data_IF_710998134033
#
_entry.id   IF_710998134033
#
_cell.length_a   1.000
_cell.length_b   1.000
_cell.length_c   1.000
_cell.angle_alpha   90.00
_cell.angle_beta   90.00
_cell.angle_gamma   90.00
#
_symmetry.space_group_name_H-M   'P 1'
#
loop_
_entity.id
_entity.type
_entity.pdbx_description
1 polymer ?
#
# COMPACT_ATOMS: atom_id res chain seq x y z
N UNK A 1 -9.47 -13.80 3.52
CA UNK A 1 -9.17 -14.90 2.38
C UNK A 1 -9.38 -14.56 1.03
N UNK A 2 -10.61 -14.42 0.77
CA UNK A 2 -11.50 -14.78 -0.41
C UNK A 2 -11.68 -13.11 -1.19
N UNK A 3 -10.87 -12.15 -0.59
CA UNK A 3 -10.48 -10.67 -1.08
C UNK A 3 -9.65 -11.15 -2.16
N UNK A 4 -8.51 -11.50 -1.38
CA UNK A 4 -7.26 -12.25 -2.25
C UNK A 4 -7.15 -12.92 -3.07
N UNK A 5 -8.09 -13.67 -2.85
CA UNK A 5 -7.76 -15.40 -3.80
C UNK A 5 -8.90 -14.28 -5.60
N UNK A 6 -9.43 -12.79 -4.96
CA UNK A 6 -10.21 -12.23 -6.61
C UNK A 6 -9.52 -11.57 -6.60
N UNK A 7 -8.65 -10.86 -6.17
CA UNK A 7 -7.55 -9.86 -6.47
C UNK A 7 -6.34 -10.85 -7.66
N UNK A 8 -6.14 -11.79 -6.92
CA UNK A 8 -5.27 -12.44 -7.95
C UNK A 8 -5.66 -13.49 -8.84
N UNK A 9 -6.99 -13.23 -9.39
CA UNK A 9 -7.53 -13.57 -11.00
C UNK A 9 -7.28 -12.34 -11.74
N UNK A 10 -6.98 -11.06 -11.65
CA UNK A 10 -7.03 -9.78 -11.77
C UNK A 10 -5.41 -9.85 -12.05
N UNK A 11 -4.37 -9.84 -11.03
CA UNK A 11 -2.59 -10.17 -11.56
C UNK A 11 -2.43 -10.74 -10.31
N UNK A 12 -1.36 -10.36 -10.35
CA UNK A 12 -0.38 -10.94 -8.77
C UNK A 12 0.10 -9.82 -7.65
N UNK A 13 -1.25 -10.52 -6.38
CA UNK A 13 -0.72 -10.14 -5.21
C UNK A 13 0.07 -10.12 -4.24
N UNK A 14 0.44 -8.83 -3.64
CA UNK A 14 1.30 -8.81 -2.87
C UNK A 14 0.48 -8.50 -1.50
N UNK A 15 0.43 -8.65 -0.40
CA UNK A 15 -0.13 -8.60 0.84
C UNK A 15 0.30 -8.36 2.09
N UNK A 16 0.15 -7.88 2.50
CA UNK A 16 1.11 -7.47 4.32
C UNK A 16 -0.21 -7.57 5.32
N UNK A 17 0.21 -7.83 6.79
CA UNK A 17 -1.13 -8.19 7.12
C UNK A 17 -1.50 -6.74 8.14
N UNK A 18 -3.07 -6.64 7.90
CA UNK A 18 -3.82 -5.22 8.71
C UNK A 18 -4.22 -6.14 10.12
N UNK A 19 -4.25 -4.66 10.95
CA UNK A 19 -4.39 -4.83 12.21
C UNK A 19 -6.37 -5.69 12.27
N UNK A 20 -7.09 -5.66 11.56
CA UNK A 20 -7.99 -6.22 11.19
C UNK A 20 -8.14 -7.81 11.05
N UNK A 21 -6.67 -8.60 10.49
CA UNK A 21 -6.50 -9.30 9.62
C UNK A 21 -6.12 -10.36 11.25
N UNK A 22 -7.16 -10.80 11.86
CA UNK A 22 -6.72 -11.82 13.04
C UNK A 22 -6.91 -13.46 12.93
N UNK A 23 -7.76 -13.19 11.50
CA UNK A 23 -7.63 -15.05 11.83
C UNK A 23 -6.91 -16.03 10.83
N UNK A 24 -6.97 -17.38 11.04
CA UNK A 24 -5.48 -17.88 10.79
C UNK A 24 -5.16 -18.40 9.75
N UNK A 25 -6.00 -17.79 8.63
CA UNK A 25 -5.96 -17.41 7.05
C UNK A 25 -4.82 -16.34 7.02
N UNK A 26 -4.53 -15.43 8.04
CA UNK A 26 -3.78 -13.94 7.90
C UNK A 26 -2.72 -14.16 8.59
N UNK A 27 -2.14 -15.86 9.47
CA UNK A 27 -1.36 -16.03 9.89
C UNK A 27 -0.10 -15.92 8.86
N UNK A 28 0.03 -16.68 7.84
CA UNK A 28 0.68 -16.73 6.97
C UNK A 28 1.41 -14.77 5.58
N UNK A 29 0.63 -14.33 6.47
CA UNK A 29 0.62 -12.66 5.70
C UNK A 29 2.02 -12.25 6.69
N UNK A 30 2.79 -11.42 6.05
CA UNK A 30 3.51 -10.61 6.62
C UNK A 30 3.63 -9.63 6.98
N UNK A 31 4.24 -9.27 8.61
CA UNK A 31 3.84 -7.74 8.70
C UNK A 31 4.09 -6.55 7.67
N UNK A 32 5.38 -6.89 6.92
CA UNK A 32 5.87 -6.05 6.22
C UNK A 32 6.96 -6.58 4.95
N UNK A 33 6.65 -6.12 3.73
CA UNK A 33 7.88 -6.84 2.59
C UNK A 33 8.17 -5.76 1.75
N UNK A 34 9.04 -5.85 1.06
CA UNK A 34 10.00 -4.85 0.22
C UNK A 34 9.38 -6.07 -1.08
N UNK A 35 8.93 -5.03 -2.22
CA UNK A 35 8.54 -5.59 -3.53
C UNK A 35 9.92 -5.30 -4.28
N UNK A 36 10.11 -5.27 -5.70
CA UNK A 36 11.04 -5.11 -6.58
C UNK A 36 10.69 -4.96 -7.79
N UNK A 37 10.18 -3.55 -8.29
CA UNK A 37 10.16 -3.52 -9.91
C UNK A 37 10.79 -2.82 -10.56
N UNK A 38 11.67 -3.39 -11.47
CA UNK A 38 12.75 -2.89 -11.90
C UNK A 38 13.81 -2.52 -11.19
N UNK A 39 14.34 -1.64 -11.15
CA UNK A 39 15.23 -1.09 -10.35
C UNK A 39 14.78 -0.12 -9.05
N UNK A 40 13.54 -0.47 -8.74
CA UNK A 40 12.73 0.35 -7.63
C UNK A 40 12.47 -0.35 -6.77
N UNK A 41 12.68 -0.01 -5.14
CA UNK A 41 11.96 -0.59 -4.06
C UNK A 41 10.74 -0.20 -3.38
N UNK A 42 9.93 -0.77 -2.72
CA UNK A 42 8.59 -0.16 -2.09
C UNK A 42 8.62 -1.29 -1.03
N UNK A 43 8.56 -0.23 0.31
CA UNK A 43 8.28 -1.01 1.14
C UNK A 43 7.07 -1.11 1.65
N UNK A 44 6.12 -1.64 2.02
CA UNK A 44 5.00 -2.68 2.60
C UNK A 44 5.05 -2.71 4.00
N UNK A 45 4.37 -2.28 4.35
CA UNK A 45 3.53 -2.30 5.88
C UNK A 45 1.97 -1.90 6.27
N UNK A 46 1.44 -2.09 7.16
CA UNK A 46 -0.30 -1.98 7.59
C UNK A 46 -0.21 0.03 8.30
N UNK A 47 0.59 -0.23 9.07
CA UNK A 47 0.98 1.32 9.60
C UNK A 47 2.40 1.63 9.84
N UNK A 48 2.39 2.68 9.18
CA UNK A 48 3.48 3.71 9.13
C UNK A 48 4.17 4.04 10.52
N UNK A 49 3.28 4.02 11.73
CA UNK A 49 4.11 4.01 12.70
C UNK A 49 5.37 2.95 13.20
N UNK A 50 4.78 1.90 12.74
CA UNK A 50 5.34 0.65 12.90
C UNK A 50 7.19 0.37 11.88
N UNK A 51 6.54 1.78 11.04
CA UNK A 51 8.09 1.95 10.25
C UNK A 51 9.43 1.37 11.38
N UNK A 52 10.68 0.82 10.89
CA UNK A 52 11.54 0.11 11.57
C UNK A 52 12.68 0.54 11.02
N UNK A 53 12.74 0.68 10.18
CA UNK A 53 14.15 1.83 8.93
C UNK A 53 14.01 3.03 8.42
N UNK A 54 15.28 3.62 8.39
CA UNK A 54 14.85 5.01 7.86
C UNK A 54 15.38 4.57 6.00
N UNK A 55 13.57 4.72 5.15
CA UNK A 55 13.97 4.36 3.93
C UNK A 55 14.94 4.77 3.22
N UNK A 56 15.19 6.32 3.24
CA UNK A 56 16.08 6.71 2.24
C UNK A 56 17.56 6.25 2.54
N UNK A 57 18.02 5.65 3.67
CA UNK A 57 19.08 5.18 4.00
C UNK A 57 19.63 3.58 3.86
N UNK A 58 17.96 3.01 3.55
CA UNK A 58 17.67 1.67 2.99
C UNK A 58 17.74 1.84 0.91
N UNK A 59 17.70 2.97 0.65
CA UNK A 59 17.41 2.85 -0.70
C UNK A 59 16.04 2.34 -1.20
N UNK A 60 14.90 2.73 -0.57
CA UNK A 60 13.87 2.85 -0.64
C UNK A 60 13.31 3.96 -1.66
N UNK A 61 12.68 3.36 -2.80
CA UNK A 61 11.93 4.55 -3.31
C UNK A 61 10.21 4.65 -2.89
N UNK A 62 9.54 3.90 -2.16
CA UNK A 62 8.52 4.10 -1.85
C UNK A 62 7.86 3.74 -0.16
N UNK A 63 7.42 3.95 0.39
CA UNK A 63 6.76 3.44 1.38
C UNK A 63 5.04 3.52 1.36
N UNK A 64 4.48 2.22 1.31
CA UNK A 64 3.25 1.51 1.00
C UNK A 64 2.49 1.25 2.30
N UNK A 65 1.66 2.49 2.73
CA UNK A 65 1.06 2.25 4.24
C UNK A 65 -0.79 2.39 4.40
N UNK A 66 -1.15 2.11 5.39
CA UNK A 66 -3.03 1.79 5.02
C UNK A 66 -3.28 2.39 6.64
N UNK A 67 -3.74 2.12 7.40
CA UNK A 67 -4.53 2.30 8.76
C UNK A 67 -5.57 3.46 8.76
N UNK A 68 -5.21 4.18 8.46
CA UNK A 68 -5.36 5.84 8.59
C UNK A 68 -6.86 5.66 8.01
N UNK A 69 -6.96 5.23 6.68
CA UNK A 69 -8.09 5.34 5.59
C UNK A 69 -8.36 6.70 4.82
N UNK A 70 -7.22 7.50 5.27
CA UNK A 70 -7.14 8.97 4.31
C UNK A 70 -6.15 8.84 3.55
N UNK A 71 -6.33 8.89 2.33
CA UNK A 71 -5.62 9.13 0.88
C UNK A 71 -4.58 9.86 1.31
N UNK A 72 -3.13 9.62 0.99
CA UNK A 72 -2.27 10.74 1.36
C UNK A 72 -0.80 10.11 0.16
N UNK A 73 -0.35 11.52 -0.78
CA UNK A 73 0.79 11.52 -1.70
C UNK A 73 2.01 12.41 -0.75
N UNK A 74 2.77 11.79 -0.55
CA UNK A 74 3.88 13.03 0.03
C UNK A 74 5.35 12.57 -0.09
N UNK A 75 6.41 13.31 -0.34
CA UNK A 75 7.64 12.66 -0.44
C UNK A 75 7.94 12.95 0.46
N UNK A 76 9.03 12.40 1.73
CA UNK A 76 9.90 12.46 2.54
C UNK A 76 11.38 12.27 2.19
N UNK A 77 12.71 13.12 2.23
CA UNK A 77 13.81 12.77 1.93
C UNK A 77 14.40 12.11 0.60
N UNK A 78 13.29 12.46 -0.53
CA UNK A 78 13.02 11.56 -1.83
C UNK A 78 12.23 10.33 -2.05
N UNK A 79 11.92 10.07 -0.78
CA UNK A 79 10.81 8.53 -0.74
C UNK A 79 9.74 9.07 -0.71
N UNK A 80 8.86 8.13 -1.69
CA UNK A 80 7.64 8.52 -1.45
C UNK A 80 6.70 7.72 -0.51
N UNK A 81 5.94 8.92 0.28
CA UNK A 81 5.16 7.64 1.35
C UNK A 81 3.37 7.86 0.81
N UNK A 82 2.84 6.72 0.54
CA UNK A 82 1.56 6.39 0.21
C UNK A 82 0.33 6.03 0.94
N UNK A 83 -0.37 5.92 1.20
CA UNK A 83 -1.27 6.04 1.85
C UNK A 83 -2.82 6.11 0.34
N UNK A 84 -3.09 4.63 0.14
CA UNK A 84 -4.15 4.79 -1.40
C UNK A 84 -5.54 4.76 -0.29
N UNK A 85 -5.77 4.86 0.82
CA UNK A 85 -7.59 5.26 1.38
C UNK A 85 -7.92 3.73 2.13
N UNK A 86 -8.76 3.45 1.60
CA UNK A 86 -9.77 3.02 1.30
C UNK A 86 -10.92 2.39 0.33
N UNK A 87 -10.56 0.85 -0.28
CA UNK A 87 -11.29 0.69 -1.70
C UNK A 87 -12.54 -0.59 -0.86
N UNK A 88 -12.90 -0.29 0.29
CA UNK A 88 -13.86 -1.15 0.76
C UNK A 88 -14.97 -0.19 0.93
N UNK A 89 -16.30 -0.57 1.91
CA UNK A 89 -17.17 -0.05 2.10
C UNK A 89 -16.40 1.64 2.96
N UNK A 90 -17.60 2.76 2.59
CA UNK A 90 -17.09 4.05 2.84
C UNK A 90 -17.06 4.02 4.81
N UNK A 91 -15.65 4.51 5.17
CA UNK A 91 -15.71 4.57 6.58
C UNK A 91 -15.62 6.09 7.04
N UNK A 92 -16.82 6.66 7.67
CA UNK A 92 -16.15 8.17 8.16
C UNK A 92 -16.65 8.79 7.12
N UNK A 93 -15.97 10.01 7.17
CA UNK A 93 -16.74 10.93 5.92
C UNK A 93 -15.41 11.03 4.66
N UNK A 94 -14.47 9.75 4.73
CA UNK A 94 -13.72 9.68 4.10
C UNK A 94 -14.24 9.07 2.64
N UNK A 95 -13.07 9.04 1.31
CA UNK A 95 -13.90 9.24 0.11
C UNK A 95 -13.17 7.28 0.17
N UNK A 96 -13.67 6.88 -0.78
CA UNK A 96 -13.59 5.18 -1.23
C UNK A 96 -12.60 5.39 -2.51
N UNK A 97 -11.32 5.05 -2.35
CA UNK A 97 -10.27 5.17 -2.98
C UNK A 97 -9.19 3.95 -3.17
N UNK A 98 -8.52 3.77 -4.33
CA UNK A 98 -7.44 3.62 -4.45
C UNK A 98 -5.96 4.19 -4.54
N UNK A 99 -5.05 3.96 -5.10
CA UNK A 99 -3.60 4.45 -5.42
C UNK A 99 -3.19 3.56 -6.75
N UNK A 100 -2.87 4.59 -8.06
CA UNK A 100 -2.04 3.46 -8.81
C UNK A 100 -0.84 3.96 -9.27
N UNK A 101 0.21 3.38 -9.42
CA UNK A 101 1.29 3.53 -9.27
C UNK A 101 1.91 3.26 -10.72
N UNK A 102 2.13 4.56 -11.72
CA UNK A 102 2.69 3.87 -13.15
C UNK A 102 4.10 4.32 -12.69
N UNK A 103 5.07 3.52 -13.30
CA UNK A 103 6.71 3.41 -13.48
C UNK A 103 7.42 3.61 -14.60
N UNK A 104 7.28 5.04 -14.85
CA UNK A 104 7.67 5.04 -16.48
C UNK A 104 9.37 5.56 -16.31
N UNK A 105 10.08 4.83 -17.54
CA UNK A 105 12.07 5.55 -17.12
C UNK A 105 12.46 5.27 -15.49
N UNK A 106 12.28 4.56 -14.39
CA UNK A 106 12.60 4.76 -13.23
C UNK A 106 11.96 5.59 -12.58
N UNK A 107 10.60 6.30 -13.04
CA UNK A 107 9.71 7.29 -12.27
C UNK A 107 8.67 6.83 -12.04
N UNK A 108 8.46 7.17 -10.92
CA UNK A 108 7.03 6.74 -10.02
C UNK A 108 6.28 8.14 -9.95
N UNK A 109 5.11 7.40 -10.63
CA UNK A 109 3.72 8.99 -10.63
C UNK A 109 2.34 8.10 -10.23
N UNK A 110 2.67 8.46 -8.54
CA UNK A 110 1.57 8.13 -8.14
C UNK A 110 0.29 9.05 -8.42
N UNK A 111 -0.95 7.77 -8.09
CA UNK A 111 -2.61 8.91 -8.69
C UNK A 111 -3.14 8.24 -7.39
N UNK A 112 -3.94 9.41 -6.82
CA UNK A 112 -5.09 8.33 -5.99
C UNK A 112 -6.74 8.98 -6.89
N UNK A 113 -7.00 7.69 -6.78
CA UNK A 113 -7.96 7.49 -7.72
C UNK A 113 -9.36 6.97 -6.87
N UNK A 114 -10.65 8.18 -6.80
CA UNK A 114 -11.45 7.93 -6.12
C UNK A 114 -12.68 6.75 -7.05
N UNK A 115 -12.82 6.12 -6.04
CA UNK A 115 -13.85 5.11 -6.41
C UNK A 115 -15.48 5.65 -6.35
N UNK A 116 -16.18 5.52 -7.58
CA UNK A 116 -17.61 5.96 -7.26
C UNK A 116 -18.54 5.03 -6.91
N UNK A 117 -19.24 5.10 -5.74
CA UNK A 117 -20.17 3.96 -5.00
C UNK A 117 -20.89 3.56 -6.28
N UNK A 118 -20.83 1.77 -6.48
CA UNK A 118 -21.69 1.19 -6.86
C UNK A 118 -23.50 1.04 -6.16
#
# INVERSE_FOLDING_TARGET
EEVLRTLETIAPVVAVRGNNDRQTWADSLSHSQVLEQGNLFFYMLHEVAHLDLDPAAADMHAVIFGHSHRPMVEYRKGVLFLNPGSAGPRRFSLPVTVARLTIKDAIIHPEIIQLQPT
#
